data_IF_609665859864
#
_entry.id   IF_609665859864
#
_cell.length_a   1.000
_cell.length_b   1.000
_cell.length_c   1.000
_cell.angle_alpha   90.00
_cell.angle_beta   90.00
_cell.angle_gamma   90.00
#
_symmetry.space_group_name_H-M   'P 1'
#
loop_
_entity.id
_entity.type
_entity.pdbx_description
1 polymer ?
#
# COMPACT_ATOMS: atom_id res chain seq x y z
N UNK A 1 77.31 -25.95 0.59
CA UNK A 1 76.18 -25.51 0.07
C UNK A 1 75.17 -26.39 -0.62
N UNK A 2 73.88 -26.32 0.10
CA UNK A 2 73.01 -27.50 -0.39
C UNK A 2 71.82 -26.05 -0.55
N UNK A 3 71.34 -26.72 -1.51
CA UNK A 3 70.12 -26.33 -2.61
C UNK A 3 69.06 -27.27 -2.24
N UNK A 4 68.10 -26.55 -1.41
CA UNK A 4 66.84 -27.21 -1.16
C UNK A 4 65.84 -26.37 -2.14
N UNK A 5 65.24 -27.40 -2.97
CA UNK A 5 64.16 -27.38 -4.00
C UNK A 5 63.00 -26.59 -3.24
N UNK A 6 61.85 -26.46 -3.83
CA UNK A 6 60.66 -26.14 -3.12
C UNK A 6 59.57 -26.55 -4.34
N UNK A 7 59.05 -27.85 -4.12
CA UNK A 7 58.13 -28.24 -4.68
C UNK A 7 56.96 -27.33 -5.22
N UNK A 8 56.76 -26.79 -5.96
CA UNK A 8 54.73 -26.56 -5.87
C UNK A 8 53.93 -27.11 -6.84
N UNK A 9 52.97 -27.77 -5.66
CA UNK A 9 51.86 -27.96 -5.99
C UNK A 9 50.53 -27.26 -6.70
N UNK A 10 50.16 -27.93 -7.71
CA UNK A 10 49.07 -26.86 -8.37
C UNK A 10 47.90 -26.41 -7.75
N UNK A 11 47.16 -24.91 -7.62
CA UNK A 11 46.32 -24.95 -7.04
C UNK A 11 44.93 -25.15 -8.24
N UNK A 12 44.29 -26.36 -7.86
CA UNK A 12 42.78 -26.25 -8.72
C UNK A 12 41.81 -24.84 -8.17
N UNK A 13 41.61 -24.49 -9.40
CA UNK A 13 40.38 -23.82 -9.44
C UNK A 13 39.36 -24.28 -9.42
N UNK A 14 38.52 -23.66 -8.42
CA UNK A 14 37.16 -23.99 -8.19
C UNK A 14 36.18 -22.51 -8.69
N UNK A 15 36.07 -23.34 -10.16
CA UNK A 15 35.42 -22.44 -11.18
C UNK A 15 34.22 -23.28 -11.18
N UNK A 16 33.35 -22.62 -10.53
CA UNK A 16 31.64 -23.60 -9.89
C UNK A 16 30.72 -23.07 -9.44
N UNK A 17 30.64 -21.34 -9.28
CA UNK A 17 29.36 -21.20 -8.30
C UNK A 17 28.32 -21.47 -8.98
N UNK A 18 27.19 -21.79 -9.14
CA UNK A 18 25.98 -21.96 -9.30
C UNK A 18 25.42 -20.72 -8.91
N UNK A 19 24.93 -19.37 -9.74
CA UNK A 19 24.30 -18.56 -9.32
C UNK A 19 22.91 -18.64 -8.90
N UNK A 20 22.68 -17.97 -7.40
CA UNK A 20 20.97 -19.09 -7.91
C UNK A 20 20.18 -17.33 -7.85
N UNK A 21 19.16 -17.69 -8.63
CA UNK A 21 18.75 -16.48 -8.90
C UNK A 21 17.58 -16.21 -8.04
N UNK A 22 17.65 -14.73 -7.86
CA UNK A 22 16.72 -14.14 -6.95
C UNK A 22 15.81 -13.78 -7.33
N UNK A 23 14.75 -13.51 -6.35
CA UNK A 23 13.33 -13.19 -6.43
C UNK A 23 13.14 -12.53 -7.63
N UNK A 24 11.90 -13.21 -8.35
CA UNK A 24 11.62 -12.34 -9.79
C UNK A 24 10.83 -11.30 -8.83
N UNK A 25 11.15 -10.05 -9.78
CA UNK A 25 10.10 -8.75 -9.39
C UNK A 25 9.21 -8.75 -10.39
N UNK A 26 8.03 -7.94 -9.51
CA UNK A 26 6.63 -8.20 -10.24
C UNK A 26 6.87 -7.02 -11.22
N UNK A 27 5.79 -7.41 -12.38
CA UNK A 27 6.07 -6.37 -13.26
C UNK A 27 5.05 -5.47 -12.95
N UNK A 28 4.25 -5.38 -12.55
CA UNK A 28 3.03 -4.40 -12.35
C UNK A 28 2.41 -4.65 -10.63
N UNK A 29 3.42 -3.83 -9.86
CA UNK A 29 2.85 -3.82 -8.61
C UNK A 29 1.95 -3.53 -8.75
N UNK A 30 1.19 -2.04 -8.64
CA UNK A 30 0.02 -1.39 -8.40
C UNK A 30 -1.29 -2.55 -8.68
N UNK A 31 -1.36 -3.61 -9.38
CA UNK A 31 -1.89 -4.90 -9.67
C UNK A 31 -2.14 -5.75 -8.07
N UNK A 32 -1.53 -5.14 -7.67
CA UNK A 32 -1.66 -6.08 -6.04
C UNK A 32 -2.39 -5.50 -5.09
N UNK A 33 -2.33 -4.24 -5.57
CA UNK A 33 -3.18 -3.25 -4.42
C UNK A 33 -4.92 -3.39 -4.64
N UNK A 34 -5.82 -3.85 -3.48
CA UNK A 34 -7.07 -3.42 -2.76
C UNK A 34 -7.37 -2.33 -2.54
N UNK A 35 -8.20 -1.24 -3.56
CA UNK A 35 -8.34 -0.37 -2.63
C UNK A 35 -10.03 -0.39 -1.11
N UNK A 36 -10.56 -1.60 -1.49
CA UNK A 36 -11.44 -1.76 -0.44
C UNK A 36 -11.27 -2.27 0.74
N UNK A 37 -9.53 -3.36 0.64
CA UNK A 37 -9.45 -3.60 2.23
C UNK A 37 -9.57 -2.36 3.13
N UNK A 38 -10.12 -2.57 4.08
CA UNK A 38 -10.13 -1.79 5.47
C UNK A 38 -11.02 -0.35 5.27
N UNK A 39 -11.94 -0.61 4.02
CA UNK A 39 -13.30 0.50 3.61
C UNK A 39 -14.56 0.35 4.23
N UNK A 40 -14.46 -1.04 5.18
CA UNK A 40 -15.48 -0.90 6.25
C UNK A 40 -15.09 -1.31 7.88
N UNK A 41 -15.70 -1.16 8.97
CA UNK A 41 -15.57 -0.92 10.11
C UNK A 41 -14.75 0.03 10.55
N UNK A 42 -13.65 0.03 11.64
CA UNK A 42 -13.48 1.41 12.15
C UNK A 42 -11.84 1.61 11.55
N UNK A 43 -11.02 1.54 10.57
CA UNK A 43 -10.13 1.63 10.04
C UNK A 43 -10.20 2.73 9.04
N UNK A 44 -11.54 3.13 8.45
CA UNK A 44 -12.14 4.27 7.87
C UNK A 44 -11.17 4.73 6.53
N UNK A 45 -10.32 3.44 5.70
CA UNK A 45 -10.05 3.94 4.37
C UNK A 45 -11.16 4.62 3.12
N UNK A 46 -10.43 4.36 2.31
CA UNK A 46 -11.70 4.98 1.09
C UNK A 46 -11.03 4.51 -0.05
N UNK A 47 -11.98 3.90 -1.31
CA UNK A 47 -10.96 3.18 -2.46
C UNK A 47 -11.16 4.11 -3.69
N UNK A 48 -10.87 5.26 -3.56
CA UNK A 48 -10.80 6.65 -4.50
C UNK A 48 -9.51 6.60 -4.97
N UNK A 49 -9.38 7.22 -5.76
CA UNK A 49 -7.83 7.57 -6.60
C UNK A 49 -7.25 8.87 -6.06
N UNK A 50 -5.53 8.45 -5.70
CA UNK A 50 -4.82 9.24 -5.35
C UNK A 50 -3.65 8.99 -5.66
N UNK A 51 -2.55 10.03 -5.19
CA UNK A 51 -1.09 9.62 -5.67
C UNK A 51 -0.52 9.74 -4.36
N UNK A 52 0.80 9.46 -4.44
CA UNK A 52 1.74 9.26 -3.19
C UNK A 52 1.81 10.49 -2.78
N UNK A 53 1.25 11.17 -1.42
CA UNK A 53 1.28 12.16 -1.01
C UNK A 53 0.56 13.74 -2.05
N UNK A 54 -0.46 13.01 -2.39
CA UNK A 54 -1.21 14.13 -3.19
C UNK A 54 -2.04 14.68 -2.11
N UNK A 55 -2.61 16.17 -2.65
CA UNK A 55 -3.25 17.28 -1.94
C UNK A 55 -4.65 16.72 -1.94
N UNK A 56 -5.36 16.15 -3.06
CA UNK A 56 -6.53 15.95 -3.09
C UNK A 56 -6.85 14.82 -3.42
N UNK A 57 -7.83 13.92 -2.92
CA UNK A 57 -8.45 12.81 -2.74
C UNK A 57 -9.99 12.85 -3.62
N UNK A 58 -9.99 11.95 -4.91
CA UNK A 58 -11.57 12.10 -5.20
C UNK A 58 -12.48 10.83 -4.66
N UNK A 59 -13.17 10.90 -4.27
CA UNK A 59 -13.69 9.54 -3.82
C UNK A 59 -15.06 9.37 -3.90
N UNK A 60 -15.65 8.33 -3.55
CA UNK A 60 -16.81 7.29 -3.71
C UNK A 60 -17.58 7.77 -1.85
N UNK A 61 -18.45 8.68 -1.79
CA UNK A 61 -19.14 8.99 -0.42
C UNK A 61 -20.35 8.21 -0.21
N UNK A 62 -20.53 7.75 0.62
CA UNK A 62 -21.74 6.93 1.09
C UNK A 62 -22.80 7.99 2.05
N UNK A 63 -22.32 8.92 2.15
CA UNK A 63 -23.51 9.65 3.41
C UNK A 63 -24.94 9.44 2.64
N UNK A 64 -26.06 9.37 3.51
CA UNK A 64 -25.84 9.97 5.15
C UNK A 64 -25.49 8.57 5.59
N UNK A 65 -24.99 7.28 5.47
CA UNK A 65 -24.68 6.00 5.83
C UNK A 65 -23.74 5.83 6.35
N UNK A 66 -22.28 6.22 6.24
CA UNK A 66 -21.24 6.39 6.24
C UNK A 66 -20.43 6.74 8.02
N UNK A 67 -19.42 5.96 8.34
CA UNK A 67 -19.13 6.07 9.59
C UNK A 67 -18.77 7.56 10.09
N UNK A 68 -18.68 7.70 11.31
CA UNK A 68 -18.14 9.27 11.66
C UNK A 68 -17.11 9.52 11.47
N UNK A 69 -15.94 8.66 11.34
CA UNK A 69 -14.61 8.53 11.38
C UNK A 69 -14.62 8.51 9.92
N UNK A 70 -15.33 8.14 8.82
CA UNK A 70 -14.81 7.58 7.26
C UNK A 70 -15.55 8.14 6.28
N UNK A 71 -15.60 8.47 5.10
CA UNK A 71 -15.91 9.08 3.79
C UNK A 71 -16.91 7.97 3.05
N UNK A 72 -16.65 6.99 3.42
CA UNK A 72 -17.09 5.30 2.54
C UNK A 72 -17.39 4.62 3.90
N UNK A 73 -18.14 3.45 3.45
CA UNK A 73 -18.72 2.23 3.76
C UNK A 73 -18.95 1.54 2.89
N UNK A 74 -18.05 0.21 2.60
CA UNK A 74 -18.38 -0.80 1.53
C UNK A 74 -19.56 -1.70 1.82
N UNK A 75 -20.39 -1.26 3.66
CA UNK A 75 -21.48 -2.55 3.22
C UNK A 75 -22.79 -2.21 3.12
N UNK A 76 -22.72 -0.34 2.20
CA UNK A 76 -23.47 0.44 2.32
C UNK A 76 -24.03 0.77 0.65
N UNK A 77 -25.40 0.19 0.54
CA UNK A 77 -25.90 -0.10 -0.67
C UNK A 77 -26.51 1.44 -1.28
N UNK A 78 -26.57 2.54 -0.30
CA UNK A 78 -27.41 3.52 -0.92
C UNK A 78 -26.52 4.28 -2.16
N UNK A 79 -27.21 5.34 -2.41
CA UNK A 79 -26.53 6.08 -3.78
C UNK A 79 -25.23 6.66 -3.69
N UNK A 80 -24.31 6.09 -3.95
CA UNK A 80 -22.87 6.99 -4.32
C UNK A 80 -22.89 8.43 -5.03
N UNK A 81 -21.90 9.12 -4.18
CA UNK A 81 -21.97 10.37 -4.22
C UNK A 81 -20.39 10.29 -4.66
N UNK A 82 -19.83 10.84 -5.59
CA UNK A 82 -18.13 11.16 -6.14
C UNK A 82 -17.82 13.00 -5.29
N UNK A 83 -16.85 12.57 -4.61
CA UNK A 83 -16.80 14.40 -3.40
C UNK A 83 -15.02 14.07 -3.78
N UNK A 84 -14.99 15.30 -3.84
CA UNK A 84 -13.27 16.03 -3.44
C UNK A 84 -13.20 16.11 -1.62
N UNK A 85 -12.24 15.54 -1.55
CA UNK A 85 -11.35 15.60 0.13
C UNK A 85 -10.18 16.29 0.00
N UNK A 86 -9.97 17.95 0.52
CA UNK A 86 -9.10 17.96 0.50
C UNK A 86 -7.81 16.83 1.27
N UNK A 87 -6.66 16.33 1.61
CA UNK A 87 -5.96 15.41 1.67
C UNK A 87 -6.53 14.74 3.18
N UNK A 88 -7.28 13.87 3.11
CA UNK A 88 -7.70 12.96 4.50
C UNK A 88 -6.92 11.82 4.47
N UNK A 89 -6.12 11.23 5.44
CA UNK A 89 -5.45 10.20 5.41
C UNK A 89 -6.68 9.09 5.52
N UNK A 90 -6.36 7.54 5.22
CA UNK A 90 -7.67 7.06 6.35
C UNK A 90 -7.69 7.01 7.67
N UNK A 91 -8.86 7.62 8.32
CA UNK A 91 -8.90 7.78 9.69
C UNK A 91 -8.81 9.43 10.08
N UNK A 92 -8.17 10.23 9.47
CA UNK A 92 -8.39 11.63 9.52
C UNK A 92 -9.83 12.10 9.49
N UNK A 93 -10.30 12.29 10.27
CA UNK A 93 -11.67 13.15 10.22
C UNK A 93 -11.44 14.61 9.30
N UNK A 94 -12.78 15.24 8.54
CA UNK A 94 -12.92 16.12 8.14
C UNK A 94 -12.42 17.16 8.91
N UNK A 95 -11.58 17.84 9.00
CA UNK A 95 -11.39 19.35 10.09
C UNK A 95 -12.13 20.64 8.93
N UNK A 96 -13.47 20.67 9.54
CA UNK A 96 -14.18 21.82 9.34
C UNK A 96 -16.00 21.32 8.71
N UNK A 97 -16.25 20.28 8.89
CA UNK A 97 -17.83 19.50 8.42
C UNK A 97 -18.37 19.27 9.78
N UNK A 98 -19.21 20.10 10.48
CA UNK A 98 -19.91 19.75 11.96
C UNK A 98 -20.38 18.22 11.61
N UNK A 99 -19.66 17.80 12.79
CA UNK A 99 -20.24 16.46 13.15
C UNK A 99 -22.40 16.25 12.47
N UNK A 100 -23.04 15.95 11.58
CA UNK A 100 -23.92 15.50 11.68
C UNK A 100 -24.55 15.10 12.80
N UNK A 101 -25.34 15.33 13.49
CA UNK A 101 -25.82 14.75 14.62
C UNK A 101 -25.76 12.98 14.67
N UNK A 102 -25.30 12.32 15.11
CA UNK A 102 -26.29 10.48 15.19
C UNK A 102 -27.29 10.96 15.22
N UNK A 103 -28.53 10.57 14.84
CA UNK A 103 -29.75 9.60 15.06
C UNK A 103 -30.13 9.03 16.40
N UNK A 104 -30.44 9.22 17.65
CA UNK A 104 -30.91 8.69 18.02
C UNK A 104 -30.98 7.06 18.07
#
# INVERSE_FOLDING_TARGET
MAVLGLVALPLQSAAGAWAASGPQLVKDPAALVNPLIGTSGAVDTFPGPDVPFGMMQWGPDTTPDRPSGGGYEYKDRQALRVQPHPHLGAGVRRCGRRADPAGD
#
